data_IF_812269567825
#
_entry.id   IF_812269567825
#
_cell.length_a   1.000
_cell.length_b   1.000
_cell.length_c   1.000
_cell.angle_alpha   90.00
_cell.angle_beta   90.00
_cell.angle_gamma   90.00
#
_symmetry.space_group_name_H-M   'P 1'
#
loop_
_entity.id
_entity.type
_entity.pdbx_description
1 polymer ?
#
# COMPACT_ATOMS: atom_id res chain seq x y z
N UNK A 1 -13.54 -33.84 -13.15
CA UNK A 1 -13.23 -32.03 -13.16
C UNK A 1 -12.07 -32.15 -14.49
N UNK A 2 -12.88 -31.18 -15.22
CA UNK A 2 -12.27 -30.72 -16.29
C UNK A 2 -11.04 -29.80 -16.08
N UNK A 3 -10.09 -30.35 -15.90
CA UNK A 3 -9.00 -29.42 -15.57
C UNK A 3 -8.26 -28.63 -16.89
N UNK A 4 -8.77 -28.90 -17.76
CA UNK A 4 -8.23 -29.20 -19.49
C UNK A 4 -8.28 -27.67 -20.00
N UNK A 5 -8.89 -27.08 -19.38
CA UNK A 5 -10.26 -25.62 -20.19
C UNK A 5 -9.42 -24.79 -19.06
N UNK A 6 -9.30 -24.79 -17.94
CA UNK A 6 -9.00 -24.37 -17.01
C UNK A 6 -6.92 -23.99 -17.01
N UNK A 7 -6.59 -24.95 -17.74
CA UNK A 7 -5.13 -25.12 -17.84
C UNK A 7 -5.00 -24.05 -18.89
N UNK A 8 -5.65 -24.10 -20.10
CA UNK A 8 -5.70 -23.70 -21.43
C UNK A 8 -6.09 -22.00 -21.46
N UNK A 9 -7.41 -21.65 -20.47
CA UNK A 9 -6.96 -20.71 -20.17
C UNK A 9 -5.88 -19.53 -19.52
N UNK A 10 -5.70 -20.44 -18.18
CA UNK A 10 -3.74 -19.96 -17.89
C UNK A 10 -2.90 -19.94 -18.96
N UNK A 11 -2.57 -20.65 -19.62
CA UNK A 11 -1.63 -20.61 -21.16
C UNK A 11 -2.18 -19.71 -22.02
N UNK A 12 -3.04 -19.06 -22.06
CA UNK A 12 -3.65 -17.79 -23.26
C UNK A 12 -3.22 -16.80 -21.94
N UNK A 13 -3.63 -16.66 -20.92
CA UNK A 13 -3.30 -15.40 -19.89
C UNK A 13 -1.47 -15.26 -20.22
N UNK A 14 -0.91 -16.57 -20.05
CA UNK A 14 0.47 -15.70 -19.88
C UNK A 14 1.27 -15.65 -21.05
N UNK A 15 0.76 -15.97 -22.42
CA UNK A 15 1.07 -15.52 -24.03
C UNK A 15 0.62 -14.17 -23.60
N UNK A 16 -0.49 -13.55 -23.49
CA UNK A 16 -1.09 -12.32 -23.46
C UNK A 16 -0.09 -11.49 -22.68
N UNK A 17 0.76 -11.78 -21.26
CA UNK A 17 1.50 -11.01 -20.65
C UNK A 17 2.90 -11.24 -21.03
N UNK A 18 3.28 -12.24 -21.84
CA UNK A 18 4.59 -11.85 -22.43
C UNK A 18 4.87 -11.12 -23.53
N UNK A 19 3.59 -10.91 -24.26
CA UNK A 19 3.25 -9.98 -25.21
C UNK A 19 4.18 -8.54 -24.58
N UNK A 20 2.46 -8.48 -23.68
CA UNK A 20 2.69 -7.13 -22.98
C UNK A 20 4.14 -6.61 -22.71
N UNK A 21 4.69 -7.88 -22.16
CA UNK A 21 5.99 -7.27 -21.37
C UNK A 21 7.17 -6.38 -22.47
N UNK A 22 7.07 -7.57 -23.76
CA UNK A 22 7.91 -7.38 -25.03
C UNK A 22 7.34 -6.32 -25.72
N UNK A 23 6.43 -5.75 -26.02
CA UNK A 23 5.60 -4.49 -25.87
C UNK A 23 6.54 -3.59 -25.10
N UNK A 24 6.51 -3.22 -24.04
CA UNK A 24 7.01 -2.52 -22.88
C UNK A 24 8.36 -2.14 -23.09
N UNK A 25 9.42 -3.51 -23.41
CA UNK A 25 10.72 -3.07 -23.42
C UNK A 25 11.06 -2.66 -24.47
N UNK A 26 9.95 -2.72 -25.74
CA UNK A 26 10.60 -2.31 -27.26
C UNK A 26 10.47 -0.66 -26.59
N UNK A 27 9.54 -0.19 -26.30
CA UNK A 27 8.57 0.94 -25.25
C UNK A 27 10.01 1.55 -25.21
N UNK A 28 10.31 0.98 -23.58
CA UNK A 28 11.40 1.44 -22.69
C UNK A 28 13.00 1.45 -23.72
N UNK A 29 12.90 0.83 -24.80
CA UNK A 29 14.10 0.74 -25.57
C UNK A 29 14.41 2.06 -26.95
N UNK A 30 13.12 2.66 -26.76
CA UNK A 30 12.86 3.59 -27.64
C UNK A 30 13.12 4.94 -27.20
N UNK A 31 12.49 4.84 -25.71
CA UNK A 31 12.48 5.71 -25.20
C UNK A 31 14.46 6.49 -24.83
N UNK A 32 15.10 5.15 -24.42
CA UNK A 32 16.69 5.30 -24.36
C UNK A 32 17.26 5.74 -25.35
N UNK A 33 16.68 5.68 -26.70
CA UNK A 33 17.37 6.07 -27.86
C UNK A 33 17.11 7.15 -28.74
N UNK A 34 15.85 7.92 -27.37
CA UNK A 34 15.61 9.65 -27.63
C UNK A 34 16.10 10.10 -26.81
N UNK A 35 17.36 9.79 -25.93
CA UNK A 35 18.10 10.75 -25.11
C UNK A 35 19.33 10.98 -25.89
N UNK A 36 19.59 12.86 -26.02
CA UNK A 36 20.73 13.17 -26.55
C UNK A 36 22.00 12.40 -25.45
N UNK A 37 23.03 11.84 -26.00
CA UNK A 37 24.08 11.31 -25.24
C UNK A 37 25.19 12.62 -24.85
N UNK A 38 25.03 12.54 -23.69
CA UNK A 38 26.01 12.88 -23.02
C UNK A 38 26.87 11.93 -22.53
N UNK A 39 28.30 11.78 -23.49
CA UNK A 39 29.04 10.49 -23.69
C UNK A 39 29.99 10.76 -22.28
N UNK A 40 30.45 9.32 -21.59
CA UNK A 40 31.94 8.97 -20.78
C UNK A 40 31.98 7.35 -21.52
N UNK A 41 32.70 7.39 -21.85
CA UNK A 41 33.81 6.09 -22.49
C UNK A 41 34.35 5.64 -21.59
N UNK A 42 34.34 4.24 -21.83
CA UNK A 42 35.86 3.20 -21.49
C UNK A 42 36.15 3.35 -19.79
N UNK A 43 36.59 1.94 -19.71
CA UNK A 43 37.40 0.96 -20.31
C UNK A 43 37.03 0.23 -18.55
N UNK A 44 37.01 -1.57 -18.63
CA UNK A 44 37.88 -2.49 -18.36
C UNK A 44 38.55 -2.33 -16.72
N UNK A 45 38.61 -3.05 -15.68
CA UNK A 45 37.98 -4.64 -15.65
C UNK A 45 38.64 -4.69 -14.08
N UNK A 46 38.27 -6.38 -14.11
CA UNK A 46 38.83 -7.21 -13.60
C UNK A 46 39.14 -7.18 -11.49
N UNK A 47 37.91 -8.25 -11.09
CA UNK A 47 38.29 -8.62 -9.92
C UNK A 47 38.86 -8.42 -8.49
N UNK A 48 37.97 -8.89 -7.74
CA UNK A 48 38.53 -9.85 -6.07
C UNK A 48 38.90 -9.10 -4.78
N UNK A 49 37.91 -9.26 -3.92
CA UNK A 49 38.54 -10.30 -2.84
C UNK A 49 38.75 -9.30 -1.05
N UNK A 50 37.72 -9.71 -0.58
CA UNK A 50 38.10 -9.93 1.08
C UNK A 50 38.50 -8.31 1.99
N UNK A 51 37.36 -8.47 3.12
CA UNK A 51 37.19 -7.74 4.31
C UNK A 51 38.17 -7.14 4.84
N UNK A 52 38.31 -5.52 5.58
CA UNK A 52 38.40 -5.13 6.61
C UNK A 52 37.54 -3.37 6.93
N UNK A 53 37.61 -3.46 8.25
CA UNK A 53 37.09 -2.64 8.96
C UNK A 53 38.09 -1.53 8.86
N UNK A 54 37.70 0.05 8.30
CA UNK A 54 38.46 1.33 8.72
C UNK A 54 37.69 2.38 8.48
N UNK A 55 37.00 3.44 9.02
CA UNK A 55 37.17 4.97 9.13
C UNK A 55 38.00 5.75 10.18
N UNK A 56 38.58 6.80 10.21
CA UNK A 56 37.37 7.75 9.01
C UNK A 56 38.33 8.97 8.03
N UNK A 57 37.17 9.84 7.75
CA UNK A 57 37.78 11.26 7.32
C UNK A 57 38.47 11.74 6.18
N UNK A 58 38.72 12.76 5.03
CA UNK A 58 37.43 13.83 4.64
C UNK A 58 37.41 14.23 3.14
N UNK A 59 36.51 14.64 2.82
CA UNK A 59 36.34 15.62 2.08
C UNK A 59 36.32 15.39 0.61
N UNK A 60 35.64 16.08 -0.78
CA UNK A 60 35.61 15.68 -1.88
C UNK A 60 34.53 15.10 -2.81
N UNK A 61 34.07 16.15 -3.41
CA UNK A 61 33.24 16.15 -4.48
C UNK A 61 32.14 15.32 -4.78
N UNK A 62 30.71 15.90 -4.98
CA UNK A 62 29.94 15.54 -5.29
C UNK A 62 29.19 14.08 -5.89
N UNK A 63 28.37 13.10 -4.69
CA UNK A 63 27.69 12.34 -4.50
C UNK A 63 26.63 12.71 -5.53
N UNK A 64 26.33 12.11 -7.02
CA UNK A 64 25.06 11.97 -7.36
C UNK A 64 23.68 11.50 -6.18
N UNK A 65 22.68 12.39 -5.99
CA UNK A 65 21.51 11.91 -5.86
C UNK A 65 20.79 10.92 -5.91
N UNK A 66 21.15 9.53 -5.23
CA UNK A 66 20.18 8.65 -5.53
C UNK A 66 18.78 9.15 -4.79
N UNK A 67 18.11 9.50 -5.65
CA UNK A 67 16.81 9.67 -4.81
C UNK A 67 16.19 8.72 -4.35
N UNK A 68 16.80 8.55 -2.80
CA UNK A 68 16.26 7.42 -1.92
C UNK A 68 14.89 7.95 -1.60
N UNK A 69 13.74 6.82 -2.13
CA UNK A 69 12.37 7.18 -1.98
C UNK A 69 12.10 7.36 -0.65
N UNK A 70 12.05 8.89 -0.28
CA UNK A 70 11.42 9.13 0.99
C UNK A 70 10.23 8.90 1.00
N UNK A 71 10.62 7.83 2.32
CA UNK A 71 9.09 7.25 2.84
C UNK A 71 8.07 8.33 3.15
N UNK A 72 6.65 8.27 2.47
CA UNK A 72 6.05 9.21 2.56
C UNK A 72 5.78 9.03 3.97
N UNK A 73 5.56 10.32 4.69
CA UNK A 73 5.38 10.69 6.18
C UNK A 73 3.91 11.53 6.15
N UNK A 74 3.30 11.79 5.23
CA UNK A 74 1.72 12.97 5.18
C UNK A 74 1.01 12.29 6.19
N UNK A 75 0.53 13.70 6.71
CA UNK A 75 -0.07 13.74 8.05
C UNK A 75 -1.26 14.23 7.82
N UNK A 76 -2.67 14.14 8.54
CA UNK A 76 -3.80 14.49 8.19
C UNK A 76 -4.41 14.91 9.32
N UNK A 77 -5.32 16.18 9.60
CA UNK A 77 -5.97 16.33 10.30
C UNK A 77 -7.60 16.48 10.42
N UNK A 78 -8.26 15.58 11.38
CA UNK A 78 -9.42 15.38 11.75
C UNK A 78 -9.84 15.95 12.69
N UNK A 79 -11.11 16.77 12.25
CA UNK A 79 -11.63 17.47 13.85
C UNK A 79 -10.70 17.98 14.68
N UNK A 80 -9.49 18.76 13.89
CA UNK A 80 -8.24 19.51 15.04
C UNK A 80 -7.20 18.72 15.31
N UNK A 81 -7.49 17.33 15.23
CA UNK A 81 -6.86 16.21 15.67
C UNK A 81 -5.85 15.27 14.40
N UNK A 82 -4.57 15.73 15.16
CA UNK A 82 -3.27 15.47 14.25
C UNK A 82 -2.92 13.75 14.05
N UNK A 83 -3.31 12.96 12.67
CA UNK A 83 -3.33 11.40 12.28
C UNK A 83 -2.29 11.37 11.39
N UNK A 84 -1.43 10.10 11.55
CA UNK A 84 -0.64 9.10 10.50
C UNK A 84 -1.77 8.90 9.20
N UNK A 85 -1.67 8.60 8.47
CA UNK A 85 -2.39 7.13 7.38
C UNK A 85 -3.25 6.46 7.92
N UNK A 86 -2.30 5.41 8.79
CA UNK A 86 -3.32 4.44 8.89
C UNK A 86 -4.06 4.53 10.28
N UNK A 87 -3.65 5.57 11.48
CA UNK A 87 -4.40 6.32 12.22
C UNK A 87 -5.49 6.87 11.99
N UNK A 88 -5.20 7.78 11.34
CA UNK A 88 -6.68 8.64 10.28
C UNK A 88 -7.39 7.09 9.83
N UNK A 89 -7.70 6.13 8.92
CA UNK A 89 -8.33 5.31 8.36
C UNK A 89 -9.39 4.76 9.96
N UNK A 90 -8.47 4.25 10.97
CA UNK A 90 -9.24 4.06 12.05
C UNK A 90 -10.24 4.94 12.77
N UNK A 91 -9.36 6.10 12.59
CA UNK A 91 -10.33 7.34 13.61
C UNK A 91 -11.45 7.63 13.09
N UNK A 92 -11.04 7.66 11.57
CA UNK A 92 -12.71 8.01 10.57
C UNK A 92 -14.26 7.04 10.96
N UNK A 93 -12.89 5.41 10.83
CA UNK A 93 -14.17 4.39 11.33
C UNK A 93 -14.29 4.21 12.27
N UNK A 94 -13.46 4.19 13.56
CA UNK A 94 -14.00 4.40 15.08
C UNK A 94 -15.39 5.54 14.77
N UNK A 95 -15.14 6.82 14.48
CA UNK A 95 -15.87 7.96 14.58
C UNK A 95 -17.61 7.76 13.94
N UNK A 96 -17.12 7.21 12.96
CA UNK A 96 -18.71 6.36 12.27
C UNK A 96 -19.34 5.21 12.83
N UNK A 97 -18.78 4.36 13.16
CA UNK A 97 -19.38 3.31 14.21
C UNK A 97 -20.11 4.20 15.63
N UNK A 98 -19.53 5.09 15.85
CA UNK A 98 -19.74 5.57 17.09
C UNK A 98 -20.97 6.65 17.19
N UNK A 99 -20.87 7.57 16.14
CA UNK A 99 -22.35 8.57 15.48
C UNK A 99 -23.33 8.04 15.22
N UNK A 100 -22.97 6.01 15.01
CA UNK A 100 -24.25 5.43 15.10
C UNK A 100 -24.20 4.55 16.15
N UNK A 101 -24.30 4.99 17.10
CA UNK A 101 -24.02 4.61 18.55
C UNK A 101 -23.99 2.65 18.58
N UNK A 102 -22.88 2.94 17.79
CA UNK A 102 -22.42 0.79 17.45
C UNK A 102 -24.01 0.21 16.85
N UNK A 103 -25.05 0.70 16.73
CA UNK A 103 -26.12 -0.20 16.03
C UNK A 103 -26.04 0.02 14.38
N UNK A 104 -24.74 -0.94 14.08
CA UNK A 104 -24.31 -1.50 12.94
C UNK A 104 -23.91 -2.62 12.48
N UNK A 105 -24.07 -3.42 11.63
CA UNK A 105 -23.34 -4.85 11.71
C UNK A 105 -22.38 -4.78 10.73
N UNK A 106 -21.48 -5.95 10.70
CA UNK A 106 -20.39 -5.89 9.70
C UNK A 106 -20.67 -5.68 8.44
N UNK A 107 -21.63 -6.20 8.02
CA UNK A 107 -21.88 -5.87 6.50
C UNK A 107 -22.44 -4.74 5.95
N UNK A 108 -22.78 -4.08 6.64
CA UNK A 108 -23.58 -2.80 6.46
C UNK A 108 -21.68 -1.71 6.72
N UNK A 109 -21.45 -2.11 7.36
CA UNK A 109 -19.73 -1.29 7.73
C UNK A 109 -19.18 -1.59 6.28
N UNK A 110 -19.44 -2.70 5.78
CA UNK A 110 -18.60 -3.48 4.54
C UNK A 110 -18.99 -2.47 3.48
N UNK A 111 -20.49 -2.38 3.72
CA UNK A 111 -21.14 -1.41 2.62
C UNK A 111 -20.72 -0.65 2.33
N UNK A 112 -20.44 0.57 3.60
CA UNK A 112 -19.88 2.06 3.74
C UNK A 112 -18.71 1.56 3.30
N UNK A 113 -17.84 0.91 4.20
CA UNK A 113 -16.39 0.73 3.61
C UNK A 113 -16.18 -0.69 2.59
N UNK A 114 -16.31 -0.11 1.13
CA UNK A 114 -16.27 -1.47 0.76
C UNK A 114 -14.55 -1.37 0.47
N UNK A 115 -14.46 -2.80 0.54
CA UNK A 115 -12.85 -3.87 0.16
C UNK A 115 -12.18 -2.49 -0.93
N UNK A 116 -12.26 -2.13 -2.11
CA UNK A 116 -12.09 -2.07 -3.28
C UNK A 116 -11.05 -1.01 -2.37
N UNK A 117 -11.51 -0.28 -1.53
CA UNK A 117 -10.99 1.28 -1.09
C UNK A 117 -9.53 1.09 -0.70
N UNK A 118 -9.45 0.14 -0.24
CA UNK A 118 -7.96 -0.60 0.41
C UNK A 118 -7.14 -1.49 -0.62
N UNK A 119 -8.39 -2.35 -1.50
CA UNK A 119 -7.36 -3.45 -2.26
C UNK A 119 -7.73 -5.03 -1.77
N UNK A 120 -7.03 -5.78 -1.00
CA UNK A 120 -7.10 -7.50 -1.39
C UNK A 120 -7.25 -7.62 0.11
N UNK A 121 -7.13 -6.56 1.08
CA UNK A 121 -6.84 -6.71 2.27
C UNK A 121 -8.61 -5.93 3.12
N UNK A 122 -8.66 -5.41 1.92
CA UNK A 122 -10.02 -4.37 3.10
C UNK A 122 -10.00 -3.45 3.72
N UNK A 123 -11.04 -1.99 3.86
CA UNK A 123 -11.08 -1.59 4.92
C UNK A 123 -11.10 -2.08 6.24
N UNK A 124 -11.77 -2.65 5.99
CA UNK A 124 -12.47 -3.15 7.74
C UNK A 124 -12.54 -5.06 7.43
N UNK A 125 -12.28 -6.11 8.26
CA UNK A 125 -12.59 -7.66 8.22
C UNK A 125 -13.06 -7.71 9.65
N UNK A 126 -13.77 -9.00 9.52
CA UNK A 126 -14.01 -9.61 10.86
C UNK A 126 -12.97 -10.41 11.61
N UNK A 127 -13.01 -10.05 13.24
CA UNK A 127 -12.14 -10.52 14.04
C UNK A 127 -11.69 -12.24 12.95
N UNK A 128 -12.27 -13.03 13.09
CA UNK A 128 -12.15 -14.50 12.68
C UNK A 128 -11.70 -14.60 11.60
N UNK A 129 -12.17 -13.53 10.15
CA UNK A 129 -11.57 -14.12 8.74
C UNK A 129 -10.15 -13.26 8.90
N UNK A 130 -9.58 -12.33 9.68
CA UNK A 130 -8.32 -11.71 9.77
C UNK A 130 -7.49 -12.98 10.39
N UNK A 131 -8.09 -14.00 11.54
CA UNK A 131 -7.09 -14.31 12.43
C UNK A 131 -7.03 -15.46 11.45
N UNK A 132 -7.58 -15.65 10.13
CA UNK A 132 -7.33 -17.11 9.61
C UNK A 132 -6.34 -17.11 8.33
N UNK A 133 -5.73 -15.95 8.35
CA UNK A 133 -3.97 -15.34 7.92
C UNK A 133 -3.05 -16.26 8.38
N UNK A 134 -3.26 -16.49 10.07
CA UNK A 134 -2.56 -17.07 10.50
C UNK A 134 -1.40 -15.51 11.28
N UNK A 135 0.03 -15.56 11.87
CA UNK A 135 0.71 -14.47 12.38
C UNK A 135 0.55 -13.23 11.49
N UNK A 136 0.37 -13.43 10.19
CA UNK A 136 0.61 -12.10 9.29
C UNK A 136 -0.60 -11.01 10.03
N UNK A 137 -1.79 -11.51 10.31
CA UNK A 137 -3.09 -10.58 10.46
C UNK A 137 -2.86 -9.22 11.66
N UNK A 138 -1.79 -9.80 12.55
CA UNK A 138 -1.49 -8.34 13.44
C UNK A 138 -1.07 -7.64 12.55
N UNK A 139 0.10 -7.50 11.99
CA UNK A 139 1.01 -6.64 10.87
C UNK A 139 -0.08 -5.91 9.95
N UNK A 140 -0.67 -6.49 9.53
CA UNK A 140 -2.17 -5.91 8.75
C UNK A 140 -3.23 -5.74 8.72
N UNK A 141 -3.80 -5.52 10.53
CA UNK A 141 -4.82 -5.32 11.18
C UNK A 141 -4.32 -4.57 12.07
N UNK A 142 -5.42 -3.33 12.91
CA UNK A 142 -4.98 -2.40 14.44
C UNK A 142 -5.91 -3.83 15.18
N UNK A 143 -5.37 -4.25 15.85
CA UNK A 143 -5.71 -5.91 16.73
C UNK A 143 -5.72 -5.36 18.54
N UNK A 144 -5.03 -4.05 18.64
CA UNK A 144 -5.07 -3.90 19.97
C UNK A 144 -6.49 -3.31 21.08
N UNK A 145 -6.94 -4.31 21.91
CA UNK A 145 -8.54 -3.96 22.55
C UNK A 145 -8.88 -2.91 22.25
N UNK A 146 -8.34 -1.92 22.38
CA UNK A 146 -8.90 -0.28 22.43
C UNK A 146 -9.25 0.07 20.78
N UNK A 147 -8.68 -0.70 20.01
CA UNK A 147 -8.49 -0.21 18.54
C UNK A 147 -9.60 -1.30 17.61
N UNK A 148 -10.31 -2.43 18.36
CA UNK A 148 -11.30 -3.42 18.06
C UNK A 148 -12.66 -3.17 17.84
N UNK A 149 -12.98 -2.79 16.80
CA UNK A 149 -14.70 -2.19 16.38
C UNK A 149 -15.59 -3.43 17.08
N UNK A 150 -16.31 -3.16 17.80
CA UNK A 150 -17.43 -3.98 18.35
C UNK A 150 -18.75 -3.50 17.82
N UNK A 151 -19.38 -4.33 17.22
CA UNK A 151 -20.88 -4.21 16.60
C UNK A 151 -21.45 -5.00 16.65
N UNK A 152 -22.70 -4.72 16.06
CA UNK A 152 -24.14 -5.54 17.08
C UNK A 152 -23.81 -7.29 16.45
N UNK A 153 -22.76 -7.74 15.37
CA UNK A 153 -22.97 -9.24 15.26
C UNK A 153 -21.56 -9.74 15.18
N UNK A 154 -20.40 -8.37 15.67
CA UNK A 154 -19.13 -9.43 16.00
C UNK A 154 -18.39 -8.31 16.01
N UNK A 155 -16.93 -8.44 15.92
CA UNK A 155 -15.62 -7.70 15.96
C UNK A 155 -15.14 -7.63 14.35
N UNK A 156 -14.88 -6.60 14.48
CA UNK A 156 -14.01 -5.80 13.09
C UNK A 156 -12.68 -5.64 13.30
N UNK A 157 -11.44 -5.61 12.89
CA UNK A 157 -10.30 -5.28 12.63
C UNK A 157 -10.10 -4.12 11.72
N UNK A 158 -9.42 -3.05 11.55
CA UNK A 158 -9.12 -2.21 10.79
C UNK A 158 -8.10 -2.45 9.84
N UNK A 159 -7.92 -2.35 8.82
CA UNK A 159 -6.82 -2.52 7.76
C UNK A 159 -5.40 -1.34 8.36
N UNK A 160 -4.44 -1.70 8.34
CA UNK A 160 -3.33 -0.83 8.91
C UNK A 160 -2.32 -0.28 7.86
N UNK A 161 -2.13 -0.67 6.33
CA UNK A 161 -1.47 -0.98 5.20
C UNK A 161 -2.16 0.07 4.84
N UNK A 162 -1.95 1.27 4.28
CA UNK A 162 -2.24 2.43 3.57
C UNK A 162 -1.43 3.16 2.81
N UNK A 163 -0.95 3.35 1.69
CA UNK A 163 -0.33 3.85 0.91
C UNK A 163 -0.48 4.88 -0.18
N UNK A 164 0.11 5.46 -0.96
CA UNK A 164 -0.25 6.73 -1.75
C UNK A 164 -1.09 6.56 -2.42
N UNK A 165 -1.51 5.22 -3.20
CA UNK A 165 -2.14 4.65 -4.41
C UNK A 165 -3.83 4.74 -3.64
N UNK A 166 -3.94 4.11 -2.45
CA UNK A 166 -5.46 3.67 -2.02
C UNK A 166 -5.54 4.74 -1.07
N UNK A 167 -5.11 5.27 0.09
CA UNK A 167 -5.62 6.85 0.60
C UNK A 167 -6.33 7.73 -0.13
N UNK A 168 -5.87 8.25 -1.46
CA UNK A 168 -7.33 9.07 -1.82
C UNK A 168 -8.28 8.53 -1.86
N UNK A 169 -8.59 6.99 -2.43
CA UNK A 169 -9.85 6.84 -2.38
C UNK A 169 -11.03 6.95 -1.14
N UNK A 170 -10.22 6.59 -0.32
CA UNK A 170 -10.65 6.60 1.30
C UNK A 170 -11.06 7.81 2.02
N UNK A 171 -9.93 8.92 1.42
CA UNK A 171 -10.24 10.15 1.76
C UNK A 171 -11.68 10.56 0.80
N UNK A 172 -11.73 10.36 -0.10
CA UNK A 172 -12.64 10.90 -0.78
C UNK A 172 -13.86 10.59 -0.06
N UNK A 173 -13.86 8.59 0.00
CA UNK A 173 -15.26 8.49 0.88
C UNK A 173 -15.40 8.90 1.91
N UNK A 174 -14.91 9.10 3.04
CA UNK A 174 -14.98 9.70 4.03
C UNK A 174 -15.63 11.66 3.89
N UNK A 175 -15.08 11.83 3.29
CA UNK A 175 -15.67 13.21 2.51
C UNK A 175 -16.99 13.13 1.87
N UNK A 176 -17.46 12.06 1.41
CA UNK A 176 -18.78 11.68 1.43
C UNK A 176 -19.27 11.63 2.09
N UNK A 177 -19.07 10.92 3.30
CA UNK A 177 -20.12 10.56 4.91
C UNK A 177 -19.82 11.84 5.55
N UNK A 178 -19.01 13.16 5.44
CA UNK A 178 -19.53 14.21 6.08
C UNK A 178 -18.54 14.32 7.11
N UNK A 179 -17.15 13.92 7.22
CA UNK A 179 -16.00 13.89 7.67
C UNK A 179 -14.81 15.41 7.10
N UNK A 180 -14.69 16.12 7.77
CA UNK A 180 -13.80 16.88 7.38
C UNK A 180 -12.48 16.63 7.59
N UNK A 181 -11.64 16.48 6.83
CA UNK A 181 -10.66 15.68 6.42
C UNK A 181 -9.42 16.83 5.82
N UNK A 182 -8.34 17.53 6.40
CA UNK A 182 -7.85 18.35 5.97
C UNK A 182 -6.12 17.66 6.15
N UNK A 183 -5.10 18.24 5.09
CA UNK A 183 -3.66 18.41 4.87
C UNK A 183 -3.10 18.22 5.59
N UNK A 184 -2.31 18.33 6.85
CA UNK A 184 -1.82 18.98 7.77
C UNK A 184 -0.53 19.35 7.00
#
# INVERSE_FOLDING_TARGET
MDYSNVLLDLMNRVIELEKRVSKLEAERREYLRGEPQTKITAEESVAKGYESDFEPKKEGALHGTVEIQRRDSTKYILDGVLYKKNRLVLAVVQKYVQDLHGNITCDDLKAVFPKYLQGSLGVVERKEIACQRGVDYERRYFTESQEVIKLLDGEMYVCSQWGIFNLPQFLNRAEQLGFDIRLA
#
